data_IF_719180282070
#
_entry.id   IF_719180282070
#
_cell.length_a   1.000
_cell.length_b   1.000
_cell.length_c   1.000
_cell.angle_alpha   90.00
_cell.angle_beta   90.00
_cell.angle_gamma   90.00
#
_symmetry.space_group_name_H-M   'P 1'
#
loop_
_entity.id
_entity.type
_entity.pdbx_description
1 polymer ?
#
# COMPACT_ATOMS: atom_id res chain seq x y z
N UNK A 1 36.91 15.76 -18.24
CA UNK A 1 37.21 14.44 -17.44
C UNK A 1 37.46 13.38 -18.46
N UNK A 2 38.16 12.10 -17.64
CA UNK A 2 37.83 10.91 -18.34
C UNK A 2 37.08 10.20 -17.09
N UNK A 3 35.92 9.78 -17.64
CA UNK A 3 34.99 9.07 -16.65
C UNK A 3 35.27 7.41 -17.41
N UNK A 4 35.56 6.56 -16.34
CA UNK A 4 35.91 5.23 -16.50
C UNK A 4 34.30 4.94 -15.61
N UNK A 5 33.74 3.98 -16.72
CA UNK A 5 32.14 2.92 -16.23
C UNK A 5 32.60 1.77 -16.35
N UNK A 6 31.34 0.65 -15.95
CA UNK A 6 30.72 -0.08 -15.66
C UNK A 6 29.24 -0.35 -16.12
N UNK A 7 28.84 -0.81 -17.51
CA UNK A 7 27.25 -0.75 -17.01
C UNK A 7 26.65 -1.99 -17.40
N UNK A 8 25.40 -2.28 -16.50
CA UNK A 8 24.83 -3.89 -16.07
C UNK A 8 23.74 -3.50 -16.46
N UNK A 9 22.59 -4.91 -17.26
CA UNK A 9 21.46 -5.17 -16.65
C UNK A 9 20.91 -5.20 -15.35
N UNK A 10 19.79 -4.93 -14.65
CA UNK A 10 19.76 -5.91 -13.25
C UNK A 10 18.41 -7.04 -13.65
N UNK A 11 19.21 -8.03 -13.40
CA UNK A 11 18.26 -9.54 -13.02
C UNK A 11 17.07 -8.87 -11.89
N UNK A 12 17.40 -8.63 -10.75
CA UNK A 12 16.67 -7.90 -9.79
C UNK A 12 17.01 -6.53 -9.35
N UNK A 13 16.01 -6.24 -8.63
CA UNK A 13 16.29 -4.89 -7.52
C UNK A 13 16.84 -5.70 -5.99
N UNK A 14 17.98 -5.15 -5.58
CA UNK A 14 18.28 -5.52 -3.97
C UNK A 14 17.04 -4.88 -3.66
N UNK A 15 16.69 -5.25 -2.18
CA UNK A 15 15.64 -5.40 -1.45
C UNK A 15 15.53 -3.77 -0.30
N UNK A 16 16.77 -3.21 -0.28
CA UNK A 16 17.22 -2.73 0.17
C UNK A 16 16.93 -0.98 -0.67
N UNK A 17 17.36 -1.06 -1.91
CA UNK A 17 17.53 -0.05 -3.26
C UNK A 17 16.44 1.32 -2.84
N UNK A 18 15.19 0.75 -2.18
CA UNK A 18 13.93 2.01 -1.98
C UNK A 18 14.48 2.79 -1.07
N UNK A 19 15.14 2.06 -0.19
CA UNK A 19 16.07 3.24 1.12
C UNK A 19 17.19 3.85 0.84
N UNK A 20 17.68 3.84 -0.46
CA UNK A 20 18.49 4.31 -1.33
C UNK A 20 18.09 6.07 -1.22
N UNK A 21 19.20 6.73 -1.76
CA UNK A 21 18.72 8.40 -2.24
C UNK A 21 18.75 8.22 -3.61
N UNK A 22 17.57 8.30 -4.35
CA UNK A 22 17.00 8.60 -5.43
C UNK A 22 16.51 10.12 -5.96
N UNK A 23 16.64 10.11 -7.04
CA UNK A 23 15.88 11.43 -8.15
C UNK A 23 16.11 11.31 -9.30
N UNK A 24 14.56 12.37 -9.90
CA UNK A 24 14.57 11.94 -11.04
C UNK A 24 15.27 12.69 -11.57
N UNK A 25 15.91 12.34 -13.02
CA UNK A 25 16.82 12.36 -13.88
C UNK A 25 15.49 12.39 -15.49
N UNK A 26 15.73 13.72 -16.32
CA UNK A 26 15.63 14.07 -17.60
C UNK A 26 16.62 14.43 -18.65
N UNK A 27 16.64 13.46 -19.63
CA UNK A 27 17.41 13.66 -20.86
C UNK A 27 17.07 14.01 -21.53
N UNK A 28 17.76 15.01 -22.26
CA UNK A 28 17.05 15.60 -23.88
C UNK A 28 18.44 15.73 -24.59
N UNK A 29 18.23 14.68 -25.53
CA UNK A 29 19.80 14.44 -26.50
C UNK A 29 19.55 15.13 -28.07
N UNK A 30 20.73 15.88 -28.45
CA UNK A 30 20.66 16.68 -29.05
C UNK A 30 21.30 15.99 -30.58
N UNK A 31 21.21 16.14 -31.72
CA UNK A 31 20.24 17.49 -32.67
C UNK A 31 19.27 15.80 -31.94
N UNK A 32 17.74 15.93 -32.73
CA UNK A 32 16.71 15.20 -32.74
C UNK A 32 16.97 13.80 -33.92
N UNK A 33 17.59 14.60 -35.11
CA UNK A 33 17.81 13.70 -36.33
C UNK A 33 18.83 12.63 -35.99
N UNK A 34 19.69 13.28 -35.17
CA UNK A 34 20.73 12.41 -35.21
C UNK A 34 20.44 10.26 -34.69
N UNK A 35 20.96 9.58 -35.64
CA UNK A 35 20.84 8.26 -35.03
C UNK A 35 21.23 8.10 -33.56
N UNK A 36 22.12 8.64 -32.89
CA UNK A 36 23.19 8.39 -31.98
C UNK A 36 23.55 9.91 -31.62
N UNK A 37 22.49 10.63 -30.93
CA UNK A 37 23.23 11.89 -30.11
C UNK A 37 24.20 11.75 -29.35
N UNK A 38 25.38 12.62 -28.87
CA UNK A 38 25.78 12.91 -28.08
C UNK A 38 26.26 13.88 -27.07
N UNK A 39 25.33 14.95 -27.45
CA UNK A 39 25.00 16.31 -27.10
C UNK A 39 23.69 16.13 -25.93
N UNK A 40 23.77 16.22 -24.57
CA UNK A 40 22.58 15.80 -23.87
C UNK A 40 22.58 17.37 -23.03
N UNK A 41 20.95 17.59 -23.05
CA UNK A 41 20.75 18.37 -21.86
C UNK A 41 20.19 17.65 -20.97
N UNK A 42 20.37 17.95 -19.66
CA UNK A 42 20.19 17.01 -18.61
C UNK A 42 19.83 18.10 -17.32
N UNK A 43 18.11 17.06 -16.91
CA UNK A 43 17.71 18.22 -15.44
C UNK A 43 17.93 16.67 -14.68
N UNK A 44 18.55 16.86 -13.50
CA UNK A 44 19.14 16.04 -13.00
C UNK A 44 18.27 16.82 -11.24
N UNK A 45 17.43 16.30 -10.86
CA UNK A 45 16.88 17.03 -9.77
C UNK A 45 16.56 18.70 -10.04
N UNK A 46 16.92 19.25 -9.16
CA UNK A 46 16.78 21.01 -9.21
C UNK A 46 18.60 21.59 -10.15
N UNK A 47 19.33 20.55 -10.47
CA UNK A 47 20.38 20.81 -11.00
C UNK A 47 20.41 20.62 -12.44
N UNK A 48 20.65 21.68 -13.34
CA UNK A 48 20.78 21.67 -14.69
C UNK A 48 22.16 22.06 -15.92
N UNK A 49 22.59 20.80 -16.66
CA UNK A 49 23.78 20.63 -17.32
C UNK A 49 23.28 20.29 -18.66
N UNK A 50 24.03 20.92 -19.70
CA UNK A 50 24.86 20.32 -20.79
C UNK A 50 25.97 19.38 -21.03
N UNK A 51 25.98 18.20 -21.08
CA UNK A 51 27.06 17.36 -21.29
C UNK A 51 27.22 16.64 -23.15
N UNK A 52 28.67 16.79 -23.15
CA UNK A 52 29.33 16.10 -24.20
C UNK A 52 30.20 14.75 -24.08
N UNK A 53 29.24 13.39 -24.32
CA UNK A 53 30.56 12.44 -23.87
C UNK A 53 30.53 11.93 -25.28
N UNK A 54 31.82 11.75 -25.43
CA UNK A 54 32.79 10.78 -26.69
C UNK A 54 33.73 10.02 -26.36
N UNK A 55 33.95 8.76 -26.49
CA UNK A 55 34.56 7.81 -26.44
C UNK A 55 36.14 7.95 -26.88
N UNK A 56 36.47 7.94 -25.94
CA UNK A 56 38.86 8.05 -26.04
C UNK A 56 38.93 7.47 -26.81
N UNK A 57 38.37 5.45 -27.02
CA UNK A 57 38.85 5.01 -28.26
C UNK A 57 37.58 4.71 -28.96
N UNK A 58 37.89 4.43 -29.98
CA UNK A 58 36.80 3.75 -31.24
C UNK A 58 36.19 2.38 -30.35
N UNK A 59 34.98 1.81 -30.03
CA UNK A 59 34.55 0.78 -29.83
C UNK A 59 35.14 0.68 -28.70
N UNK A 60 35.06 1.64 -27.47
CA UNK A 60 35.31 1.20 -25.88
C UNK A 60 34.50 2.17 -25.41
N UNK A 61 33.40 1.90 -24.35
CA UNK A 61 32.12 3.01 -23.99
C UNK A 61 32.63 2.61 -22.65
N UNK A 62 33.85 2.01 -22.00
CA UNK A 62 34.05 2.04 -20.85
C UNK A 62 35.30 2.98 -20.45
N UNK A 63 35.54 4.26 -21.65
CA UNK A 63 36.62 5.11 -21.13
C UNK A 63 35.91 6.53 -21.82
N UNK A 64 35.57 7.54 -21.47
CA UNK A 64 34.75 8.75 -22.21
C UNK A 64 35.50 10.00 -21.79
N UNK A 65 35.70 10.65 -22.57
CA UNK A 65 35.88 12.08 -22.58
C UNK A 65 34.52 12.74 -22.29
N UNK A 66 34.37 13.36 -21.24
CA UNK A 66 33.31 13.78 -20.57
C UNK A 66 33.40 15.16 -20.63
N UNK A 67 32.71 16.55 -20.88
CA UNK A 67 32.64 17.68 -21.03
C UNK A 67 31.24 18.46 -20.67
N UNK A 68 31.31 19.09 -18.91
CA UNK A 68 29.68 19.45 -18.94
C UNK A 68 29.81 20.70 -18.28
N UNK A 69 28.84 21.50 -18.81
CA UNK A 69 28.49 23.10 -18.58
C UNK A 69 27.26 22.79 -17.51
N UNK A 70 27.63 23.80 -16.60
CA UNK A 70 26.11 23.86 -15.45
C UNK A 70 25.67 25.05 -15.98
N UNK A 71 24.09 24.64 -16.24
CA UNK A 71 23.30 25.94 -16.89
C UNK A 71 22.49 26.40 -15.49
N UNK A 72 22.11 27.68 -16.03
CA UNK A 72 21.00 28.53 -15.35
C UNK A 72 19.12 27.42 -15.54
N UNK A 73 18.41 27.71 -14.81
CA UNK A 73 17.49 27.23 -15.35
C UNK A 73 16.41 27.62 -16.25
N UNK A 74 16.69 28.90 -16.50
CA UNK A 74 16.31 29.94 -17.52
C UNK A 74 17.04 29.46 -19.32
N UNK A 75 18.58 29.28 -18.60
CA UNK A 75 19.26 28.89 -19.90
C UNK A 75 18.83 27.11 -20.38
N UNK A 76 18.45 26.55 -19.49
CA UNK A 76 17.92 25.21 -19.68
C UNK A 76 16.69 25.27 -20.62
N UNK A 77 15.51 26.27 -19.73
CA UNK A 77 14.13 25.89 -20.57
C UNK A 77 14.18 26.50 -21.95
N UNK A 78 15.25 27.50 -22.34
CA UNK A 78 15.57 28.05 -23.48
C UNK A 78 16.05 27.50 -24.79
N UNK A 79 17.09 26.50 -24.13
CA UNK A 79 17.77 25.28 -24.58
C UNK A 79 16.82 24.16 -24.88
N UNK A 80 16.34 23.97 -24.13
CA UNK A 80 15.43 22.59 -24.44
C UNK A 80 13.96 22.81 -24.97
N UNK A 81 14.04 23.89 -25.76
CA UNK A 81 12.96 24.46 -26.77
C UNK A 81 13.87 23.61 -28.28
N UNK A 82 15.05 23.40 -28.51
CA UNK A 82 15.48 22.40 -29.19
C UNK A 82 14.70 21.26 -29.65
N UNK A 83 14.72 20.73 -30.93
CA UNK A 83 14.15 19.70 -30.99
C UNK A 83 15.03 18.87 -30.66
N UNK A 84 15.14 17.75 -29.57
CA UNK A 84 15.54 16.42 -29.12
C UNK A 84 14.78 15.01 -28.78
N UNK A 85 15.55 14.47 -28.77
CA UNK A 85 15.08 13.11 -28.23
C UNK A 85 15.25 12.94 -26.52
N UNK A 86 13.82 12.51 -25.78
CA UNK A 86 13.93 12.50 -24.62
C UNK A 86 13.75 11.32 -23.92
N UNK A 87 14.38 11.02 -22.64
CA UNK A 87 14.36 9.61 -22.04
C UNK A 87 14.03 10.05 -20.10
N UNK A 88 13.15 9.61 -19.66
CA UNK A 88 13.18 10.04 -18.39
C UNK A 88 13.50 8.73 -17.17
N UNK A 89 14.06 8.73 -16.57
CA UNK A 89 14.11 7.56 -14.99
C UNK A 89 14.37 8.42 -14.41
N UNK A 90 14.09 7.13 -13.13
CA UNK A 90 14.45 7.91 -11.50
C UNK A 90 15.98 7.36 -10.92
N UNK A 91 17.35 7.82 -11.23
CA UNK A 91 18.46 7.30 -10.55
C UNK A 91 18.45 6.60 -9.09
N UNK A 92 18.76 5.72 -8.40
CA UNK A 92 18.83 5.44 -7.19
C UNK A 92 20.75 5.37 -7.12
N UNK A 93 20.61 5.81 -5.88
CA UNK A 93 21.97 5.72 -5.56
C UNK A 93 22.76 4.69 -4.68
N UNK A 94 22.94 3.28 -4.79
CA UNK A 94 23.13 2.47 -4.29
C UNK A 94 24.84 1.70 -3.44
N UNK A 95 24.56 1.85 -2.16
CA UNK A 95 26.33 1.38 -1.87
C UNK A 95 26.86 -0.09 -2.48
N UNK A 96 27.74 -0.31 -2.89
CA UNK A 96 27.90 -1.10 -3.01
C UNK A 96 29.67 -1.63 -2.73
N UNK A 97 29.93 -1.93 -1.50
CA UNK A 97 31.60 -2.64 -1.36
C UNK A 97 32.22 -1.08 -1.24
N UNK A 98 32.32 0.14 -1.01
CA UNK A 98 32.59 1.34 -0.97
C UNK A 98 32.75 2.11 -2.58
N UNK A 99 32.03 1.40 -2.77
CA UNK A 99 31.54 1.82 -4.57
C UNK A 99 30.10 2.51 -4.44
N UNK A 100 29.28 2.84 -5.46
CA UNK A 100 28.32 3.36 -5.57
C UNK A 100 28.06 2.93 -7.24
N UNK A 101 27.04 2.13 -6.59
CA UNK A 101 25.93 1.81 -8.02
C UNK A 101 24.80 2.37 -8.35
N UNK A 102 24.78 3.05 -9.23
CA UNK A 102 23.77 3.91 -9.86
C UNK A 102 22.80 3.29 -10.83
N UNK A 103 21.35 2.63 -10.14
CA UNK A 103 20.12 1.76 -10.61
C UNK A 103 19.26 3.12 -11.59
N UNK A 104 19.66 3.40 -13.09
CA UNK A 104 18.41 3.77 -14.16
C UNK A 104 17.47 3.22 -13.84
N UNK A 105 16.42 3.33 -13.18
CA UNK A 105 14.79 2.79 -13.79
C UNK A 105 14.46 3.46 -14.73
N UNK A 106 13.97 3.50 -15.55
CA UNK A 106 13.43 3.95 -16.83
C UNK A 106 12.13 4.28 -16.55
N UNK A 107 11.34 5.04 -17.42
CA UNK A 107 9.76 5.27 -16.80
C UNK A 107 9.43 5.51 -18.45
N UNK A 108 8.21 6.18 -18.38
CA UNK A 108 7.66 6.43 -19.22
C UNK A 108 7.49 5.02 -20.44
N UNK A 109 7.95 5.50 -21.88
CA UNK A 109 8.01 4.17 -23.06
C UNK A 109 9.46 3.19 -22.41
N UNK A 110 9.95 3.42 -21.52
CA UNK A 110 11.15 2.06 -21.35
C UNK A 110 10.55 2.00 -20.50
N UNK A 111 9.38 1.71 -19.29
CA UNK A 111 9.11 1.31 -18.02
C UNK A 111 9.05 -0.31 -18.54
N UNK A 112 10.00 -0.70 -16.98
CA UNK A 112 10.69 -2.13 -16.56
C UNK A 112 11.87 -2.15 -17.12
N UNK A 113 12.60 -1.68 -17.77
CA UNK A 113 14.56 -1.18 -18.13
C UNK A 113 14.99 -1.26 -16.67
N UNK A 114 15.95 -1.47 -16.60
CA UNK A 114 16.93 -0.86 -15.59
C UNK A 114 18.16 -1.26 -15.51
N UNK A 115 18.80 -0.13 -15.70
CA UNK A 115 20.39 0.11 -16.11
C UNK A 115 21.41 0.18 -14.50
N UNK A 116 22.63 -0.68 -14.79
CA UNK A 116 23.45 -0.52 -13.61
C UNK A 116 24.75 0.33 -13.80
N UNK A 117 25.10 1.46 -13.81
CA UNK A 117 26.18 2.25 -13.98
C UNK A 117 26.96 1.62 -13.13
N UNK A 118 28.05 1.80 -12.58
CA UNK A 118 29.34 1.69 -11.30
C UNK A 118 30.53 2.65 -12.10
N UNK A 119 30.55 3.76 -11.54
CA UNK A 119 31.88 4.49 -12.16
C UNK A 119 33.21 3.99 -10.70
N UNK A 120 34.09 4.43 -11.45
CA UNK A 120 35.91 4.10 -11.00
C UNK A 120 36.48 5.07 -11.14
N UNK A 121 37.61 5.52 -9.87
CA UNK A 121 38.48 6.14 -10.23
C UNK A 121 39.74 5.84 -10.93
N UNK A 122 40.26 4.57 -10.64
CA UNK A 122 41.06 3.89 -11.22
C UNK A 122 41.58 2.81 -12.13
N UNK A 123 41.54 2.39 -13.45
CA UNK A 123 41.49 1.40 -14.01
C UNK A 123 41.49 0.25 -14.09
N UNK A 124 42.65 -0.17 -12.70
CA UNK A 124 42.94 -1.79 -12.21
C UNK A 124 41.77 -2.12 -11.25
N UNK A 125 41.05 -0.65 -10.49
CA UNK A 125 39.89 -1.03 -10.11
C UNK A 125 38.30 -1.89 -10.76
N UNK A 126 37.89 -1.17 -11.78
CA UNK A 126 37.04 -1.38 -12.86
C UNK A 126 37.75 -2.73 -13.29
N UNK A 127 38.80 -2.68 -13.79
CA UNK A 127 39.73 -3.60 -14.64
C UNK A 127 39.07 -5.48 -13.59
N UNK A 128 39.18 -5.17 -11.96
CA UNK A 128 39.25 -5.53 -11.20
C UNK A 128 37.64 -6.32 -10.53
N UNK A 129 36.75 -5.23 -10.78
CA UNK A 129 35.50 -5.19 -10.04
C UNK A 129 34.70 -6.57 -11.18
N UNK A 130 34.09 -7.46 -10.05
CA UNK A 130 33.26 -8.31 -10.27
C UNK A 130 31.69 -7.71 -10.32
N UNK A 131 30.84 -8.42 -11.45
CA UNK A 131 29.49 -8.32 -11.53
C UNK A 131 29.11 -8.58 -10.36
N UNK A 132 28.18 -7.70 -10.18
CA UNK A 132 26.97 -8.57 -8.58
C UNK A 132 26.00 -9.31 -9.01
N UNK A 133 25.51 -10.15 -7.90
CA UNK A 133 24.39 -10.91 -8.17
C UNK A 133 23.34 -10.72 -8.80
N UNK A 134 23.02 -9.24 -8.54
CA UNK A 134 21.61 -8.61 -8.98
C UNK A 134 21.70 -7.99 -10.18
N UNK A 135 22.82 -8.18 -10.95
CA UNK A 135 23.14 -8.02 -12.30
C UNK A 135 22.69 -9.20 -13.05
N UNK A 136 22.52 -9.10 -14.25
CA UNK A 136 22.36 -10.28 -15.27
C UNK A 136 23.03 -10.51 -16.31
N UNK A 137 23.84 -9.53 -16.82
CA UNK A 137 24.57 -8.94 -17.49
C UNK A 137 25.53 -7.76 -17.97
N UNK A 138 26.98 -8.19 -18.30
CA UNK A 138 27.39 -6.52 -18.64
C UNK A 138 27.58 -6.13 -19.94
N UNK A 139 26.62 -5.10 -20.00
CA UNK A 139 26.44 -4.54 -21.66
C UNK A 139 27.06 -3.34 -21.91
N UNK A 140 28.44 -3.49 -21.25
CA UNK A 140 29.33 -1.77 -21.36
C UNK A 140 29.53 -1.13 -22.62
N UNK A 141 29.38 -2.61 -23.51
CA UNK A 141 30.15 -2.41 -24.91
C UNK A 141 28.78 -2.50 -25.92
N UNK A 142 27.68 -2.85 -25.43
CA UNK A 142 26.04 -2.88 -25.94
C UNK A 142 25.61 -1.33 -26.16
N UNK A 143 25.73 -1.46 -27.71
CA UNK A 143 25.69 0.23 -27.62
C UNK A 143 23.76 0.32 -27.82
N UNK A 144 23.15 -0.31 -28.08
CA UNK A 144 21.56 -0.20 -27.77
C UNK A 144 21.04 0.52 -26.57
N UNK A 145 21.83 0.42 -25.79
CA UNK A 145 21.69 0.57 -24.41
C UNK A 145 22.40 2.15 -24.25
N UNK A 146 23.45 2.60 -24.95
CA UNK A 146 23.67 3.95 -24.56
C UNK A 146 22.54 4.79 -24.97
N UNK A 147 23.09 6.23 -23.92
CA UNK A 147 21.23 6.84 -23.65
C UNK A 147 21.38 7.91 -24.82
N UNK A 148 22.11 8.10 -25.79
CA UNK A 148 21.58 8.32 -27.29
C UNK A 148 20.69 7.86 -27.79
N UNK A 149 21.02 6.56 -27.60
CA UNK A 149 20.42 5.73 -28.92
C UNK A 149 18.95 4.97 -27.80
N UNK A 150 18.92 5.08 -26.32
CA UNK A 150 17.84 4.49 -25.78
C UNK A 150 16.64 6.09 -25.87
N UNK A 151 17.21 7.18 -25.83
CA UNK A 151 16.27 8.50 -26.32
C UNK A 151 15.16 8.53 -27.45
N UNK A 152 14.25 8.61 -26.84
CA UNK A 152 12.97 8.85 -27.71
C UNK A 152 12.02 7.67 -27.77
N UNK A 153 12.88 6.04 -27.70
CA UNK A 153 12.07 5.10 -28.12
C UNK A 153 11.38 4.38 -26.90
N UNK A 154 10.76 3.51 -27.09
CA UNK A 154 9.91 2.17 -26.44
C UNK A 154 10.50 1.50 -25.71
N UNK A 155 9.90 0.84 -25.06
CA UNK A 155 10.63 -0.43 -24.42
C UNK A 155 10.26 -1.62 -25.76
N UNK A 156 9.47 -1.68 -26.71
CA UNK A 156 9.15 -2.74 -27.57
C UNK A 156 9.94 -2.63 -28.94
N UNK A 157 10.60 -1.26 -28.87
CA UNK A 157 11.65 -1.23 -30.52
C UNK A 157 13.20 -1.47 -29.44
N UNK A 158 13.50 -1.57 -28.72
CA UNK A 158 14.55 -2.86 -28.12
C UNK A 158 14.38 -4.11 -27.89
N UNK A 159 13.14 -4.53 -27.45
CA UNK A 159 12.78 -6.00 -27.23
C UNK A 159 13.39 -6.88 -27.50
N UNK A 160 13.76 -6.91 -28.67
CA UNK A 160 14.50 -7.79 -29.67
C UNK A 160 15.81 -7.84 -29.11
N UNK A 161 16.67 -7.29 -28.64
CA UNK A 161 17.72 -7.13 -28.18
C UNK A 161 18.30 -7.32 -26.60
N UNK A 162 17.06 -7.17 -25.72
CA UNK A 162 16.90 -7.11 -24.31
C UNK A 162 16.60 -8.90 -24.49
N UNK A 163 15.60 -9.54 -25.14
CA UNK A 163 15.81 -10.88 -25.44
C UNK A 163 16.80 -11.65 -25.82
N UNK A 164 17.32 -11.33 -26.86
CA UNK A 164 18.96 -11.52 -27.18
C UNK A 164 20.07 -12.36 -25.95
N UNK A 165 19.76 -11.08 -24.79
CA UNK A 165 20.96 -11.21 -23.95
C UNK A 165 19.91 -11.85 -22.78
N UNK A 166 18.88 -12.01 -23.08
CA UNK A 166 17.85 -12.62 -21.84
C UNK A 166 17.77 -11.80 -20.47
N UNK A 167 17.05 -10.61 -20.80
CA UNK A 167 16.36 -9.82 -20.19
C UNK A 167 15.20 -9.71 -19.87
N UNK A 168 14.72 -9.95 -19.13
CA UNK A 168 13.08 -10.11 -18.85
C UNK A 168 12.26 -8.40 -18.29
N UNK A 169 11.44 -7.99 -18.84
CA UNK A 169 11.23 -6.94 -18.29
C UNK A 169 10.95 -6.46 -16.97
N UNK A 170 11.44 -5.54 -15.75
CA UNK A 170 11.39 -5.87 -14.78
C UNK A 170 9.87 -4.89 -14.01
N UNK A 171 9.35 -5.22 -13.44
CA UNK A 171 8.25 -4.32 -12.87
C UNK A 171 8.66 -3.92 -10.77
N UNK A 172 9.05 -2.55 -11.63
CA UNK A 172 9.64 -1.98 -10.67
C UNK A 172 8.47 -1.35 -9.61
N UNK A 173 7.10 -1.08 -10.24
CA UNK A 173 5.84 -1.02 -9.02
C UNK A 173 5.67 -2.19 -8.20
N UNK A 174 5.90 -3.09 -9.10
CA UNK A 174 5.35 -4.38 -8.24
C UNK A 174 6.60 -4.09 -7.00
N UNK A 175 7.26 -4.59 -7.38
CA UNK A 175 8.59 -4.44 -6.90
C UNK A 175 9.20 -3.69 -4.97
N UNK A 176 8.09 -2.50 -5.37
CA UNK A 176 8.15 -1.18 -4.59
C UNK A 176 6.46 -1.63 -3.89
N UNK A 177 6.31 -2.23 -2.63
CA UNK A 177 7.41 -2.43 -2.04
C UNK A 177 6.56 -3.61 -0.86
N UNK A 178 7.08 -4.94 -0.65
CA UNK A 178 6.70 -5.14 0.27
C UNK A 178 6.51 -5.07 2.03
N UNK A 179 7.09 -3.95 1.99
CA UNK A 179 7.61 -3.61 3.59
C UNK A 179 6.82 -2.38 3.53
N UNK A 180 6.03 -1.58 2.66
CA UNK A 180 5.31 -0.56 2.25
C UNK A 180 4.02 -1.03 3.95
N UNK A 181 3.15 -0.44 4.10
CA UNK A 181 2.44 -0.52 5.43
C UNK A 181 1.21 -1.28 4.73
N UNK A 182 0.14 -1.70 5.57
CA UNK A 182 -1.35 -1.88 5.73
C UNK A 182 -2.05 -0.32 6.35
N UNK A 183 -3.01 0.20 5.31
CA UNK A 183 -3.76 0.67 6.03
C UNK A 183 -4.82 0.66 6.36
N UNK A 184 -5.28 0.84 7.86
CA UNK A 184 -6.86 0.34 8.35
C UNK A 184 -7.06 1.69 8.68
N UNK A 185 -8.48 1.92 8.23
CA UNK A 185 -9.62 2.85 8.05
C UNK A 185 -10.41 2.62 9.47
N UNK A 186 -11.41 3.09 10.24
CA UNK A 186 -12.21 2.82 10.84
C UNK A 186 -13.01 4.47 11.53
N UNK A 187 -14.31 4.05 11.74
CA UNK A 187 -14.53 5.42 12.30
C UNK A 187 -14.54 5.53 13.75
N UNK A 188 -13.84 4.59 14.14
CA UNK A 188 -13.75 4.79 15.94
C UNK A 188 -12.51 3.70 16.83
N UNK A 189 -12.75 3.13 17.57
CA UNK A 189 -11.91 2.05 18.26
C UNK A 189 -12.17 0.48 18.12
N UNK A 190 -13.34 0.56 17.06
CA UNK A 190 -13.88 -0.42 16.39
C UNK A 190 -13.10 -1.43 15.73
N UNK A 191 -12.33 -1.01 14.81
CA UNK A 191 -11.49 -1.38 14.15
C UNK A 191 -10.17 -1.92 15.01
N UNK A 192 -10.18 -2.37 15.91
CA UNK A 192 -9.28 -2.52 16.85
C UNK A 192 -9.09 -4.16 17.01
N UNK A 193 -10.70 -4.56 16.72
CA UNK A 193 -10.91 -6.15 16.68
C UNK A 193 -9.78 -6.78 15.55
N UNK A 194 -9.85 -5.99 14.40
CA UNK A 194 -9.85 -6.69 13.26
C UNK A 194 -8.07 -6.11 13.25
N UNK A 195 -7.58 -5.16 13.77
CA UNK A 195 -6.38 -4.70 13.46
C UNK A 195 -5.58 -5.86 14.30
N UNK A 196 -6.24 -6.40 15.87
CA UNK A 196 -5.66 -7.38 16.52
C UNK A 196 -4.87 -8.72 15.64
N UNK A 197 -6.09 -9.50 14.67
CA UNK A 197 -6.20 -10.57 14.09
C UNK A 197 -5.34 -10.42 12.78
N UNK A 198 -4.90 -8.68 12.21
CA UNK A 198 -4.02 -9.00 10.82
C UNK A 198 -2.71 -9.02 11.47
N UNK A 199 -2.86 -8.36 12.78
CA UNK A 199 -0.72 -8.41 13.41
C UNK A 199 -0.59 -9.77 13.67
N UNK A 200 -1.88 -10.53 14.39
CA UNK A 200 -1.63 -12.07 14.95
C UNK A 200 -1.54 -13.09 13.23
N UNK A 201 -1.58 -12.44 12.18
CA UNK A 201 -1.62 -13.70 11.19
C UNK A 201 -0.39 -13.22 9.89
N UNK A 202 0.18 -12.23 10.57
CA UNK A 202 0.33 -11.12 9.54
C UNK A 202 1.65 -10.50 10.41
N UNK A 203 2.75 -10.97 11.14
CA UNK A 203 3.31 -10.64 12.14
C UNK A 203 4.70 -9.67 11.34
N UNK A 204 4.74 -9.88 10.38
CA UNK A 204 6.07 -8.90 9.43
C UNK A 204 5.25 -7.42 8.80
N UNK A 205 4.07 -7.56 9.34
CA UNK A 205 3.32 -6.08 8.70
C UNK A 205 3.43 -5.15 8.90
N UNK A 206 4.26 -3.77 8.55
CA UNK A 206 3.89 -2.68 9.06
C UNK A 206 2.49 -2.51 9.13
N UNK A 207 1.61 -1.55 9.82
CA UNK A 207 0.47 -0.56 10.03
C UNK A 207 0.57 0.95 10.23
N UNK A 208 -0.59 1.24 9.33
CA UNK A 208 -1.15 2.55 9.88
C UNK A 208 -2.31 2.25 9.90
N UNK A 209 -2.93 2.43 11.27
CA UNK A 209 -4.31 2.80 11.75
C UNK A 209 -4.79 4.25 11.89
N UNK A 210 -6.03 4.39 11.17
CA UNK A 210 -6.82 5.53 11.41
C UNK A 210 -7.79 5.23 12.03
N UNK A 211 -8.35 6.30 13.22
CA UNK A 211 -9.78 5.87 13.39
C UNK A 211 -9.92 7.52 14.06
N UNK A 212 -11.40 7.45 13.34
CA UNK A 212 -12.17 8.94 13.41
C UNK A 212 -12.70 9.15 14.35
N UNK A 213 -12.25 8.77 16.06
CA UNK A 213 -13.23 9.32 16.95
C UNK A 213 -13.76 10.56 16.76
N UNK A 214 -13.05 11.32 16.34
CA UNK A 214 -13.84 12.66 16.97
C UNK A 214 -15.36 12.41 16.06
N UNK A 215 -15.41 11.80 14.90
CA UNK A 215 -16.83 12.10 14.24
C UNK A 215 -17.39 10.59 14.51
N UNK A 216 -17.05 9.43 15.32
CA UNK A 216 -17.63 8.19 15.97
C UNK A 216 -19.27 8.87 16.65
N UNK A 217 -20.00 8.08 16.72
CA UNK A 217 -20.57 7.29 15.66
C UNK A 217 -20.73 7.97 14.07
N UNK A 218 -20.22 6.93 13.03
CA UNK A 218 -21.19 7.01 11.75
C UNK A 218 -22.23 6.78 11.50
N UNK A 219 -22.70 5.35 11.86
CA UNK A 219 -23.88 4.94 11.89
C UNK A 219 -25.23 5.82 11.79
N UNK A 220 -24.67 6.73 12.54
CA UNK A 220 -25.94 8.26 12.51
C UNK A 220 -25.51 9.32 11.73
N UNK A 221 -24.98 9.34 10.84
CA UNK A 221 -24.60 10.22 9.95
C UNK A 221 -25.02 10.23 8.58
N UNK A 222 -25.16 11.46 8.10
CA UNK A 222 -25.49 11.78 6.44
C UNK A 222 -24.60 10.96 5.52
N UNK A 223 -25.00 10.20 4.41
CA UNK A 223 -23.82 9.47 3.73
C UNK A 223 -22.85 10.72 2.91
N UNK A 224 -23.10 11.86 2.83
CA UNK A 224 -22.31 13.29 2.65
C UNK A 224 -21.49 13.27 2.88
N UNK A 225 -21.66 13.36 4.36
CA UNK A 225 -20.82 13.92 5.31
C UNK A 225 -19.80 12.57 5.45
N UNK A 226 -20.29 11.15 5.54
CA UNK A 226 -19.46 9.93 5.55
C UNK A 226 -18.51 9.85 4.51
N UNK A 227 -18.80 10.01 3.60
CA UNK A 227 -18.20 10.12 1.95
C UNK A 227 -16.47 11.24 2.16
N UNK A 228 -17.35 12.58 2.55
CA UNK A 228 -16.28 13.47 2.61
C UNK A 228 -15.21 13.03 3.66
N UNK A 229 -15.16 12.60 4.87
CA UNK A 229 -14.68 12.32 5.69
C UNK A 229 -13.67 11.12 5.38
N UNK A 230 -14.57 10.02 4.78
CA UNK A 230 -13.85 8.82 4.30
C UNK A 230 -12.30 8.85 3.58
N UNK A 231 -13.03 9.87 2.21
CA UNK A 231 -12.31 10.37 1.15
C UNK A 231 -10.92 11.19 1.27
N UNK A 232 -10.42 11.58 2.96
CA UNK A 232 -10.12 12.51 3.16
C UNK A 232 -8.52 11.63 4.09
N UNK A 233 -9.34 10.65 4.83
CA UNK A 233 -8.45 9.48 5.44
C UNK A 233 -7.92 8.60 4.06
N UNK A 234 -8.89 8.21 3.52
CA UNK A 234 -8.62 7.11 2.26
C UNK A 234 -7.16 7.95 1.51
N UNK A 235 -7.03 9.28 0.84
CA UNK A 235 -6.01 9.99 0.83
C UNK A 235 -4.73 10.50 1.72
N UNK A 236 -5.06 10.50 2.48
CA UNK A 236 -4.09 10.12 4.41
C UNK A 236 -3.27 9.16 4.32
N UNK A 237 -4.00 8.02 3.99
CA UNK A 237 -3.50 6.76 3.83
C UNK A 237 -2.57 6.30 2.13
N UNK A 238 -3.13 6.66 1.76
CA UNK A 238 -2.44 6.71 -0.11
C UNK A 238 -1.31 7.84 0.11
N UNK A 239 -0.88 8.98 0.74
CA UNK A 239 -0.40 9.58 1.01
C UNK A 239 0.96 9.05 2.36
N UNK A 240 0.56 8.19 2.63
CA UNK A 240 1.66 6.93 3.50
C UNK A 240 1.51 6.04 3.31
N UNK A 241 1.91 6.25 1.52
CA UNK A 241 1.92 5.01 0.58
C UNK A 241 1.44 3.39 1.43
N UNK A 242 0.41 2.99 1.85
CA UNK A 242 -0.17 1.80 2.24
C UNK A 242 -0.28 0.90 0.77
N UNK A 243 0.06 -0.11 0.60
CA UNK A 243 -0.02 -0.98 -0.23
C UNK A 243 -1.34 -1.38 0.06
N UNK A 244 -1.88 -2.08 0.61
CA UNK A 244 -3.50 -2.15 0.81
C UNK A 244 -4.37 -1.36 1.84
N UNK A 245 -5.26 -1.34 1.68
CA UNK A 245 -6.33 -0.51 2.49
C UNK A 245 -7.40 -1.30 3.06
N UNK A 246 -7.20 -1.53 4.31
CA UNK A 246 -8.24 -2.39 4.95
C UNK A 246 -9.71 -1.05 5.26
N UNK A 247 -10.59 -1.05 5.06
CA UNK A 247 -11.83 -0.68 5.32
C UNK A 247 -12.99 -1.03 6.89
N UNK A 248 -12.06 -1.49 8.22
CA UNK A 248 -12.29 -1.97 9.08
C UNK A 248 -13.92 -1.31 9.97
N UNK A 249 -14.61 -0.43 8.87
CA UNK A 249 -15.82 -0.11 9.54
C UNK A 249 -17.04 -0.82 8.68
N UNK A 250 -17.69 -1.44 9.12
CA UNK A 250 -19.24 -2.29 8.47
C UNK A 250 -19.95 -0.55 7.47
N UNK A 251 -19.91 0.37 8.71
CA UNK A 251 -20.87 1.90 7.51
C UNK A 251 -20.32 2.09 6.39
N UNK A 252 -18.98 2.23 6.14
CA UNK A 252 -18.24 2.83 5.00
C UNK A 252 -18.37 1.41 4.33
N UNK A 253 -17.88 0.48 4.48
CA UNK A 253 -17.87 -1.07 3.56
C UNK A 253 -19.18 -1.13 3.00
N UNK A 254 -20.54 -0.76 3.72
CA UNK A 254 -21.97 -1.38 3.27
C UNK A 254 -22.07 0.11 2.21
N UNK A 255 -21.34 1.21 1.92
CA UNK A 255 -22.20 2.00 1.13
C UNK A 255 -21.18 2.51 0.15
N UNK A 256 -19.32 2.22 0.27
CA UNK A 256 -18.84 3.03 -0.68
C UNK A 256 -17.22 1.79 -1.00
N UNK A 257 -17.87 0.88 -0.65
CA UNK A 257 -16.28 -0.01 -1.17
C UNK A 257 -16.22 -0.06 -2.32
N UNK A 258 -17.48 -0.29 -3.52
CA UNK A 258 -17.10 -0.57 -4.61
C UNK A 258 -16.83 1.04 -5.31
N UNK A 259 -17.29 1.88 -4.88
CA UNK A 259 -16.47 3.37 -5.74
C UNK A 259 -15.16 3.49 -4.95
N UNK A 260 -14.77 3.08 -3.86
CA UNK A 260 -13.49 3.18 -3.34
C UNK A 260 -12.29 2.35 -4.58
N UNK A 261 -12.95 0.97 -4.94
CA UNK A 261 -12.08 0.29 -5.93
C UNK A 261 -12.34 0.62 -7.54
N UNK A 262 -13.20 1.32 -7.68
CA UNK A 262 -12.92 2.14 -8.81
C UNK A 262 -12.09 3.23 -8.73
N UNK A 263 -12.08 4.01 -7.74
CA UNK A 263 -11.42 5.16 -7.61
C UNK A 263 -9.88 5.12 -7.46
N UNK A 264 -9.23 4.57 -7.18
CA UNK A 264 -8.09 4.17 -6.48
C UNK A 264 -6.97 2.81 -7.31
N UNK A 265 -6.53 2.97 -7.09
CA UNK A 265 -5.09 1.90 -7.61
C UNK A 265 -5.19 0.57 -6.60
N UNK A 266 -5.16 1.20 -5.39
CA UNK A 266 -4.42 0.42 -4.16
C UNK A 266 -5.82 -0.42 -3.98
N UNK A 267 -5.67 -2.06 -3.61
CA UNK A 267 -6.50 -2.78 -2.90
C UNK A 267 -6.91 -2.46 -1.80
N UNK A 268 -8.31 -2.71 -1.54
CA UNK A 268 -9.42 -2.35 -0.61
C UNK A 268 -9.76 -3.70 -0.50
N UNK A 269 -10.08 -4.16 1.02
CA UNK A 269 -10.67 -4.80 2.19
C UNK A 269 -11.68 -4.65 2.64
N UNK A 270 -12.71 -5.10 2.53
CA UNK A 270 -13.67 -4.28 3.09
C UNK A 270 -14.40 -5.58 4.47
N UNK A 271 -15.26 -4.93 5.23
CA UNK A 271 -16.12 -5.69 5.93
C UNK A 271 -17.58 -6.09 5.51
N UNK A 272 -17.69 -7.33 6.11
CA UNK A 272 -18.94 -7.67 5.60
C UNK A 272 -19.69 -8.12 6.80
N UNK A 273 -20.57 -8.33 7.24
CA UNK A 273 -21.40 -8.93 8.42
C UNK A 273 -21.20 -10.60 8.15
N UNK A 274 -21.02 -11.00 8.91
CA UNK A 274 -20.77 -12.60 8.74
C UNK A 274 -21.98 -13.78 8.29
N UNK A 275 -23.04 -12.96 8.05
CA UNK A 275 -24.34 -13.31 7.82
C UNK A 275 -24.38 -15.19 7.49
N UNK A 276 -23.68 -15.06 5.86
CA UNK A 276 -23.10 -16.36 5.41
C UNK A 276 -22.89 -17.53 6.42
N UNK A 277 -21.79 -16.67 6.99
CA UNK A 277 -20.80 -17.86 8.12
C UNK A 277 -22.29 -18.27 9.00
N UNK A 278 -22.79 -17.50 9.61
CA UNK A 278 -24.02 -17.85 11.13
C UNK A 278 -25.13 -19.30 10.16
N UNK A 279 -25.55 -18.51 8.33
CA UNK A 279 -26.57 -18.96 8.11
C UNK A 279 -25.91 -20.26 7.73
N UNK A 280 -24.79 -20.95 7.88
CA UNK A 280 -24.17 -22.02 7.69
C UNK A 280 -24.22 -22.82 8.77
N UNK A 281 -24.08 -21.83 9.73
CA UNK A 281 -23.57 -22.92 11.16
C UNK A 281 -24.59 -22.72 12.12
N UNK A 282 -26.05 -22.33 11.62
CA UNK A 282 -27.53 -22.13 12.55
C UNK A 282 -27.66 -23.70 12.21
N UNK A 283 -27.84 -24.30 13.89
CA UNK A 283 -28.72 -26.35 13.87
C UNK A 283 -30.05 -25.53 14.23
N UNK A 284 -30.50 -24.19 14.69
CA UNK A 284 -32.18 -23.99 14.63
C UNK A 284 -32.58 -23.08 13.55
N UNK A 285 -31.91 -23.25 12.71
CA UNK A 285 -32.17 -22.04 11.39
C UNK A 285 -32.67 -20.78 11.55
N UNK A 286 -32.14 -20.19 12.81
CA UNK A 286 -32.25 -18.69 13.45
C UNK A 286 -31.17 -18.39 13.69
N UNK A 287 -31.51 -16.80 12.67
CA UNK A 287 -29.66 -15.79 12.72
C UNK A 287 -30.46 -14.89 13.14
N UNK A 288 -29.70 -14.10 14.50
CA UNK A 288 -29.84 -12.66 14.79
C UNK A 288 -28.35 -11.87 13.82
N UNK A 289 -28.85 -10.77 13.07
CA UNK A 289 -27.73 -9.90 12.86
C UNK A 289 -28.09 -8.83 13.66
N UNK A 290 -26.82 -8.28 14.83
CA UNK A 290 -26.87 -7.02 15.22
C UNK A 290 -26.16 -6.12 14.79
N UNK A 291 -26.30 -4.84 13.93
CA UNK A 291 -26.20 -4.12 12.93
C UNK A 291 -26.42 -2.59 13.56
N UNK A 292 -25.54 -1.40 12.66
CA UNK A 292 -25.60 -0.03 12.89
C UNK A 292 -27.24 0.15 11.98
N UNK A 293 -27.98 1.31 12.01
CA UNK A 293 -28.60 1.50 11.35
C UNK A 293 -28.37 1.63 9.75
N UNK A 294 -27.08 2.40 9.65
CA UNK A 294 -26.43 2.33 8.14
C UNK A 294 -26.57 1.40 7.38
N UNK A 295 -25.80 0.53 8.12
CA UNK A 295 -25.58 -1.02 8.00
C UNK A 295 -26.81 -2.09 7.46
N UNK A 296 -28.17 -1.48 8.02
CA UNK A 296 -28.82 -2.56 7.92
C UNK A 296 -29.77 -1.83 6.62
N UNK A 297 -30.00 -0.54 6.53
CA UNK A 297 -30.39 0.35 5.46
C UNK A 297 -29.07 -0.31 4.05
N UNK A 298 -27.68 -0.41 3.93
CA UNK A 298 -26.96 -0.33 2.62
C UNK A 298 -27.89 -1.47 1.76
N UNK A 299 -27.70 -1.50 0.57
CA UNK A 299 -27.86 -1.73 -0.77
C UNK A 299 -26.95 -3.66 -0.83
N UNK A 300 -25.32 -3.26 0.02
CA UNK A 300 -24.99 -4.70 0.47
C UNK A 300 -25.43 -5.52 0.78
N UNK A 301 -25.84 -5.47 2.17
CA UNK A 301 -26.60 -6.01 3.40
C UNK A 301 -27.76 -6.76 2.67
N UNK A 302 -28.71 -5.70 2.15
CA UNK A 302 -29.93 -6.47 1.45
C UNK A 302 -29.67 -7.64 0.25
N UNK A 303 -28.56 -7.30 -0.42
CA UNK A 303 -28.09 -8.52 -1.23
C UNK A 303 -27.43 -9.54 -0.79
N UNK A 304 -26.60 -9.34 0.68
CA UNK A 304 -26.32 -10.16 1.37
C UNK A 304 -27.43 -11.34 1.89
N UNK A 305 -28.16 -10.72 2.25
CA UNK A 305 -29.39 -11.16 3.17
C UNK A 305 -30.27 -12.34 1.98
N UNK A 306 -30.14 -11.36 0.63
CA UNK A 306 -31.04 -12.38 -0.56
C UNK A 306 -30.39 -13.42 -0.71
N UNK A 307 -28.82 -13.35 -0.37
CA UNK A 307 -28.16 -15.28 -0.61
C UNK A 307 -28.56 -16.19 0.29
N UNK A 308 -28.86 -15.56 1.51
CA UNK A 308 -29.44 -17.29 2.44
C UNK A 308 -30.41 -17.56 2.50
N UNK A 309 -30.70 -19.07 2.00
CA UNK A 309 -32.03 -19.85 2.06
C UNK A 309 -33.07 -19.39 2.78
N UNK A 310 -34.19 -19.23 2.11
CA UNK A 310 -35.43 -18.40 2.50
C UNK A 310 -36.09 -19.58 4.09
N UNK A 311 -35.57 -20.85 4.14
CA UNK A 311 -35.83 -21.99 4.88
C UNK A 311 -34.90 -21.05 7.01
N UNK A 312 -34.13 -20.22 6.04
CA UNK A 312 -33.62 -19.40 7.73
C UNK A 312 -34.35 -18.44 7.86
N UNK A 313 -34.70 -18.30 8.91
CA UNK A 313 -35.34 -17.01 9.70
C UNK A 313 -34.13 -16.01 10.20
N UNK A 314 -34.04 -14.89 9.33
CA UNK A 314 -33.03 -13.54 9.87
C UNK A 314 -33.44 -12.50 10.61
N UNK A 315 -33.45 -12.56 11.88
CA UNK A 315 -33.69 -11.32 12.88
C UNK A 315 -32.37 -10.59 12.37
N UNK A 316 -33.14 -9.12 12.48
CA UNK A 316 -32.42 -7.92 12.42
C UNK A 316 -32.32 -7.22 13.42
N UNK A 317 -31.78 -6.73 14.12
CA UNK A 317 -31.52 -5.90 14.98
C UNK A 317 -30.81 -4.61 14.99
N UNK A 318 -31.16 -3.19 15.49
CA UNK A 318 -30.42 -2.09 15.86
C UNK A 318 -29.72 -2.00 16.93
N UNK A 319 -28.31 -2.36 17.13
CA UNK A 319 -27.31 -2.43 18.33
C UNK A 319 -27.63 -0.51 18.62
N UNK A 320 -28.25 -0.59 19.92
CA UNK A 320 -27.98 0.78 20.57
C UNK A 320 -27.34 0.81 21.65
N UNK A 321 -26.43 1.86 21.93
CA UNK A 321 -25.83 2.11 23.25
C UNK A 321 -24.20 1.14 23.18
N UNK A 322 -24.00 0.57 22.05
CA UNK A 322 -23.07 -0.38 22.40
C UNK A 322 -21.66 0.08 21.98
N UNK A 323 -21.69 1.13 20.66
CA UNK A 323 -20.60 1.70 20.17
C UNK A 323 -20.09 2.58 21.44
N UNK A 324 -21.33 3.12 21.64
CA UNK A 324 -20.79 4.29 23.02
C UNK A 324 -20.03 3.90 24.07
N UNK A 325 -20.59 2.49 24.56
CA UNK A 325 -20.09 1.37 25.67
C UNK A 325 -18.24 1.48 25.33
N UNK A 326 -18.30 0.62 24.31
CA UNK A 326 -16.66 0.44 23.64
C UNK A 326 -15.88 1.76 23.70
N UNK A 327 -16.10 2.69 22.98
CA UNK A 327 -15.72 4.38 22.67
C UNK A 327 -15.35 4.75 23.89
N UNK A 328 -16.13 4.35 25.40
CA UNK A 328 -15.40 4.55 26.51
C UNK A 328 -15.03 4.02 27.18
N UNK A 329 -14.59 3.07 26.81
CA UNK A 329 -13.89 1.57 27.59
C UNK A 329 -14.94 0.98 28.63
N UNK A 330 -16.07 1.40 28.36
CA UNK A 330 -16.80 0.44 29.60
C UNK A 330 -17.18 -0.68 29.10
N UNK A 331 -16.52 -1.54 29.47
CA UNK A 331 -16.18 -2.71 28.56
C UNK A 331 -17.05 -3.64 29.95
N UNK A 332 -16.61 -4.28 31.14
CA UNK A 332 -17.09 -5.19 32.00
C UNK A 332 -18.11 -4.72 32.93
N UNK A 333 -18.61 -3.48 33.08
CA UNK A 333 -19.67 -2.98 34.26
C UNK A 333 -21.05 -3.35 34.45
N UNK A 334 -21.69 -3.13 34.97
CA UNK A 334 -22.99 -4.17 35.47
C UNK A 334 -24.43 -3.13 34.19
N UNK A 335 -23.77 -1.83 33.99
CA UNK A 335 -24.76 -1.32 33.12
C UNK A 335 -24.37 -1.26 31.68
N UNK A 336 -22.90 -1.85 30.98
CA UNK A 336 -22.63 -3.01 29.98
C UNK A 336 -23.38 -4.29 29.74
N UNK A 337 -23.61 -4.99 30.72
CA UNK A 337 -24.58 -5.76 30.48
C UNK A 337 -25.92 -5.61 30.78
N UNK A 338 -26.43 -5.22 31.02
CA UNK A 338 -28.10 -4.58 31.02
C UNK A 338 -28.26 -3.68 29.76
N UNK A 339 -27.54 -2.99 28.91
CA UNK A 339 -27.47 -2.45 27.41
C UNK A 339 -27.23 -3.63 26.53
N UNK A 340 -26.92 -4.83 26.72
CA UNK A 340 -26.55 -5.90 26.40
C UNK A 340 -27.68 -6.63 26.05
N UNK A 341 -27.96 -6.86 27.11
CA UNK A 341 -29.28 -7.83 27.84
C UNK A 341 -30.25 -7.43 27.11
N UNK A 342 -30.78 -6.07 26.78
CA UNK A 342 -31.80 -4.76 26.35
C UNK A 342 -31.75 -5.13 24.59
N UNK A 343 -30.37 -5.24 23.81
CA UNK A 343 -30.08 -5.41 22.30
C UNK A 343 -30.33 -7.28 21.92
N UNK A 344 -30.19 -8.08 23.17
CA UNK A 344 -30.44 -9.66 22.85
C UNK A 344 -32.03 -9.69 23.11
N UNK A 345 -32.66 -9.29 23.62
CA UNK A 345 -33.78 -9.55 23.85
C UNK A 345 -35.07 -9.97 22.80
N UNK A 346 -34.78 -9.73 21.91
CA UNK A 346 -35.82 -10.06 20.75
C UNK A 346 -34.99 -11.14 20.36
N UNK A 347 -33.63 -11.17 19.90
CA UNK A 347 -32.89 -12.75 19.97
C UNK A 347 -33.30 -13.96 20.60
N UNK A 348 -32.94 -13.74 21.78
CA UNK A 348 -33.44 -14.87 23.31
C UNK A 348 -35.09 -15.32 22.87
N UNK A 349 -35.87 -14.03 22.62
CA UNK A 349 -37.52 -14.31 22.59
C UNK A 349 -37.82 -15.41 21.27
N UNK A 350 -37.04 -15.17 20.18
CA UNK A 350 -37.21 -15.85 18.69
C UNK A 350 -36.22 -16.93 18.70
N UNK A 351 -35.29 -17.33 19.58
CA UNK A 351 -34.88 -18.67 19.88
C UNK A 351 -33.50 -18.55 19.32
N UNK A 352 -32.52 -17.65 18.63
CA UNK A 352 -32.19 -17.58 17.35
C UNK A 352 -30.86 -17.97 18.24
N UNK A 353 -29.64 -18.79 17.41
CA UNK A 353 -28.57 -19.21 17.94
C UNK A 353 -27.46 -19.04 17.54
N UNK A 354 -27.74 -18.07 16.06
CA UNK A 354 -26.05 -17.76 15.95
C UNK A 354 -26.59 -16.23 15.70
N UNK A 355 -25.60 -15.31 16.35
CA UNK A 355 -25.74 -13.89 16.40
C UNK A 355 -24.51 -13.36 15.79
N UNK A 356 -24.90 -12.41 14.47
CA UNK A 356 -23.80 -11.86 13.98
C UNK A 356 -22.95 -10.62 14.57
N UNK A 357 -22.29 -10.32 14.82
CA UNK A 357 -21.83 -9.30 15.36
C UNK A 357 -21.21 -8.06 13.75
N UNK A 358 -22.13 -7.41 13.36
CA UNK A 358 -22.01 -6.53 12.16
C UNK A 358 -21.70 -5.05 12.16
N UNK A 359 -20.89 -4.83 13.61
CA UNK A 359 -20.28 -3.96 13.35
C UNK A 359 -18.82 -4.10 14.08
N UNK A 360 -17.86 -3.76 14.05
CA UNK A 360 -16.15 -3.59 14.45
C UNK A 360 -16.27 -3.45 15.59
N UNK A 361 -17.14 -2.52 16.80
CA UNK A 361 -17.50 -2.47 17.91
C UNK A 361 -17.70 -3.51 18.87
N UNK A 362 -18.85 -4.46 18.37
CA UNK A 362 -19.51 -5.86 18.89
C UNK A 362 -18.47 -6.72 19.48
N UNK A 363 -17.28 -7.40 18.61
CA UNK A 363 -16.29 -7.94 18.53
C UNK A 363 -15.54 -7.77 19.67
N UNK A 364 -16.05 -6.54 20.10
CA UNK A 364 -14.89 -6.09 22.06
C UNK A 364 -15.76 -6.36 22.67
N UNK A 365 -16.83 -6.24 22.83
CA UNK A 365 -18.02 -7.09 24.07
C UNK A 365 -18.16 -8.32 24.14
N UNK A 366 -18.00 -9.35 22.85
CA UNK A 366 -18.17 -10.77 22.94
C UNK A 366 -17.97 -11.23 23.52
N UNK A 367 -17.08 -11.56 25.14
CA UNK A 367 -16.97 -11.86 26.16
C UNK A 367 -18.26 -11.87 26.77
N UNK A 368 -18.47 -10.67 27.13
CA UNK A 368 -19.56 -10.56 27.92
C UNK A 368 -20.83 -10.82 27.21
N UNK A 369 -21.40 -10.74 26.07
CA UNK A 369 -22.66 -11.56 25.32
C UNK A 369 -22.15 -12.71 25.51
N UNK A 370 -21.27 -13.57 25.46
CA UNK A 370 -21.19 -15.02 25.96
C UNK A 370 -21.73 -15.36 27.40
N UNK A 371 -21.15 -14.20 28.38
CA UNK A 371 -21.80 -14.63 29.51
C UNK A 371 -23.13 -14.24 29.93
N UNK A 372 -23.65 -13.45 29.50
CA UNK A 372 -25.14 -13.00 29.23
C UNK A 372 -26.13 -13.85 28.46
N UNK A 373 -25.84 -14.32 27.68
CA UNK A 373 -26.41 -15.56 26.61
C UNK A 373 -25.67 -16.36 26.16
N UNK A 374 -24.96 -17.79 27.09
CA UNK A 374 -24.45 -18.49 26.46
C UNK A 374 -24.77 -19.50 25.79
N UNK A 375 -26.45 -19.34 25.44
CA UNK A 375 -26.90 -20.24 24.74
C UNK A 375 -26.88 -19.78 22.92
N UNK A 376 -26.38 -18.67 22.58
CA UNK A 376 -26.40 -17.93 21.44
C UNK A 376 -24.50 -18.14 21.57
N UNK A 377 -24.34 -18.17 20.08
CA UNK A 377 -22.91 -17.99 19.59
C UNK A 377 -22.49 -16.95 18.80
N UNK A 378 -21.86 -16.05 18.79
CA UNK A 378 -21.47 -14.71 19.14
C UNK A 378 -20.68 -14.86 17.31
N UNK A 379 -20.84 -14.95 15.95
CA UNK A 379 -19.79 -14.72 14.74
C UNK A 379 -19.61 -13.64 15.16
N UNK A 380 -17.72 -13.18 14.67
CA UNK A 380 -17.12 -12.72 14.85
C UNK A 380 -16.38 -12.50 13.27
N UNK A 381 -16.48 -11.39 11.96
CA UNK A 381 -16.13 -11.53 11.10
C UNK A 381 -14.44 -11.33 11.25
N UNK A 382 -13.99 -10.61 12.55
CA UNK A 382 -12.55 -10.08 12.39
C UNK A 382 -11.31 -10.63 11.53
N UNK A 383 -11.68 -12.15 11.92
CA UNK A 383 -10.32 -12.85 11.84
C UNK A 383 -10.29 -13.48 10.02
N UNK A 384 -11.76 -13.68 9.70
CA UNK A 384 -12.24 -13.75 8.09
C UNK A 384 -11.89 -12.51 7.21
N UNK A 385 -11.70 -11.41 8.29
CA UNK A 385 -10.91 -9.69 6.91
C UNK A 385 -9.68 -9.90 7.30
N UNK A 386 -9.06 -10.40 8.32
CA UNK A 386 -7.58 -10.49 8.43
C UNK A 386 -6.81 -12.12 7.42
N UNK A 387 -7.50 -13.01 7.06
CA UNK A 387 -7.57 -14.07 6.26
C UNK A 387 -7.52 -13.42 4.66
N UNK A 388 -8.71 -12.46 4.65
CA UNK A 388 -8.65 -12.13 3.38
C UNK A 388 -7.30 -11.19 3.05
N UNK A 389 -7.18 -10.29 4.10
CA UNK A 389 -5.93 -9.55 3.75
C UNK A 389 -4.36 -10.21 3.47
N UNK A 390 -4.42 -11.64 4.23
CA UNK A 390 -2.92 -12.67 3.83
C UNK A 390 -3.60 -13.15 2.52
N UNK A 391 -4.77 -12.96 2.12
CA UNK A 391 -4.97 -13.96 0.85
C UNK A 391 -4.33 -13.17 -0.07
N UNK A 392 -5.06 -12.16 -0.56
CA UNK A 392 -4.69 -10.95 -1.37
C UNK A 392 -3.51 -10.94 -1.37
N UNK A 393 -2.42 -10.72 -0.36
CA UNK A 393 -0.82 -10.05 -0.14
C UNK A 393 -0.33 -11.76 -0.71
N UNK A 394 -0.30 -12.44 -0.43
CA UNK A 394 -0.05 -13.57 -1.31
C UNK A 394 -0.33 -13.70 -2.69
N UNK A 395 -1.82 -13.72 -3.08
CA UNK A 395 -1.63 -13.56 -4.20
C UNK A 395 -1.12 -12.58 -5.42
N UNK A 396 -1.06 -11.06 -4.72
CA UNK A 396 -0.11 -10.12 -5.40
C UNK A 396 1.38 -10.16 -4.97
N UNK A 397 1.81 -11.63 -4.07
CA UNK A 397 3.34 -10.83 -4.05
C UNK A 397 3.75 -10.20 -2.89
N UNK A 398 2.62 -9.62 -2.07
CA UNK A 398 2.90 -8.04 -1.76
C UNK A 398 3.46 -8.37 0.05
N UNK A 399 3.62 -9.86 0.30
CA UNK A 399 3.93 -9.77 1.79
C UNK A 399 5.50 -9.37 2.43
N UNK A 400 5.07 -9.11 3.77
CA UNK A 400 6.38 -8.01 3.90
C UNK A 400 7.39 -9.36 4.59
N UNK A 401 8.93 -8.67 3.94
CA UNK A 401 10.08 -9.26 4.52
C UNK A 401 10.69 -8.89 5.73
N UNK A 402 10.09 -7.85 6.09
CA UNK A 402 10.76 -6.76 6.87
C UNK A 402 10.60 -7.36 8.58
N UNK A 403 11.79 -7.44 9.35
CA UNK A 403 11.83 -8.34 10.90
C UNK A 403 11.17 -7.28 11.88
N UNK A 404 11.13 -5.81 11.42
CA UNK A 404 10.56 -4.65 12.73
C UNK A 404 9.46 -3.80 11.91
N UNK A 405 8.50 -5.10 11.73
CA UNK A 405 7.45 -4.03 11.37
C UNK A 405 7.33 -2.58 12.43
N UNK A 406 6.52 -1.62 11.84
CA UNK A 406 6.20 -0.42 12.78
C UNK A 406 4.19 -0.71 12.83
N UNK A 407 4.27 -0.34 13.82
CA UNK A 407 2.38 0.28 14.08
C UNK A 407 2.48 2.04 14.34
N UNK A 408 1.89 2.65 13.38
CA UNK A 408 1.43 3.90 14.18
C UNK A 408 -0.16 4.15 13.96
N UNK A 409 -0.34 4.42 14.86
CA UNK A 409 -1.83 4.89 15.53
C UNK A 409 -2.43 5.68 15.32
N UNK A 410 -2.78 6.55 14.65
CA UNK A 410 -3.55 8.04 13.97
C UNK A 410 -4.95 8.40 14.52
N UNK A 411 -5.39 9.02 15.44
CA UNK A 411 -6.87 9.48 16.28
C UNK A 411 -7.11 10.55 15.84
N UNK A 412 -8.55 11.25 14.87
CA UNK A 412 -8.82 12.20 14.77
C UNK A 412 -9.06 12.99 16.52
N UNK A 413 -9.63 12.15 17.67
CA UNK A 413 -9.22 13.01 18.97
C UNK A 413 -9.62 11.61 20.01
N UNK A 414 -8.48 11.88 21.06
CA UNK A 414 -8.79 10.84 21.98
C UNK A 414 -9.65 10.00 22.12
N UNK A 415 -9.84 8.74 21.82
CA UNK A 415 -11.43 8.24 23.09
C UNK A 415 -11.00 7.85 24.11
N UNK A 416 -11.87 7.65 25.37
CA UNK A 416 -11.21 7.15 26.48
C UNK A 416 -11.41 5.61 26.76
N UNK A 417 -12.22 5.06 25.87
CA UNK A 417 -11.36 3.49 26.13
C UNK A 417 -10.30 3.16 25.31
N UNK A 418 -9.51 4.25 24.22
CA UNK A 418 -8.40 3.80 23.86
C UNK A 418 -7.29 3.00 24.74
N UNK A 419 -6.46 3.23 26.03
CA UNK A 419 -5.73 2.91 26.35
C UNK A 419 -5.83 1.51 27.08
N UNK A 420 -7.46 1.32 27.51
CA UNK A 420 -7.79 -0.34 27.94
C UNK A 420 -7.68 -0.71 26.42
N UNK A 421 -8.00 -0.38 25.46
CA UNK A 421 -7.85 -1.59 23.74
C UNK A 421 -6.43 -1.73 23.44
N UNK A 422 -5.98 -0.57 23.34
CA UNK A 422 -4.40 -1.09 23.07
C UNK A 422 -3.69 -2.19 23.54
N UNK A 423 -4.21 -2.45 25.16
CA UNK A 423 -3.40 -3.20 26.03
C UNK A 423 -3.54 -4.78 25.49
N UNK A 424 -4.90 -4.52 24.62
CA UNK A 424 -5.02 -5.58 24.33
C UNK A 424 -4.66 -6.51 22.82
N UNK A 425 -3.54 -5.70 22.00
CA UNK A 425 -3.59 -5.72 20.75
C UNK A 425 -1.93 -6.28 20.21
N UNK A 426 -1.13 -6.41 21.75
CA UNK A 426 -0.46 -7.15 21.81
C UNK A 426 0.97 -7.29 21.03
N UNK A 427 1.05 -5.37 20.73
CA UNK A 427 2.45 -4.94 19.82
C UNK A 427 3.40 -4.32 20.71
N UNK A 428 4.44 -4.67 20.04
CA UNK A 428 5.41 -4.24 20.83
C UNK A 428 6.12 -2.84 20.66
N UNK A 429 6.08 -2.14 19.42
CA UNK A 429 6.62 -0.51 19.27
C UNK A 429 4.87 -0.06 18.37
N UNK A 430 4.25 0.50 19.33
CA UNK A 430 3.27 1.68 18.97
C UNK A 430 3.18 2.81 19.39
N UNK A 431 2.91 3.74 18.27
CA UNK A 431 3.60 5.45 17.95
C UNK A 431 1.97 5.50 18.10
N UNK A 432 1.69 6.35 18.51
CA UNK A 432 0.41 6.85 19.09
C UNK A 432 0.28 8.51 18.86
N UNK A 433 -0.54 9.06 17.87
CA UNK A 433 -0.52 10.51 16.96
C UNK A 433 -2.26 10.69 17.19
N UNK A 434 -2.56 12.11 18.22
CA UNK A 434 -3.50 12.11 18.42
C UNK A 434 -3.92 13.56 17.15
N UNK A 435 -5.19 14.15 17.37
CA UNK A 435 -5.38 15.75 17.10
C UNK A 435 -4.96 15.67 15.13
N UNK A 436 -4.83 14.81 14.32
CA UNK A 436 -4.41 14.44 12.96
C UNK A 436 -5.83 15.13 12.77
N UNK A 437 -6.06 16.15 12.25
CA UNK A 437 -7.51 16.61 11.85
C UNK A 437 -6.76 17.34 9.93
N UNK A 438 -7.95 17.02 9.47
CA UNK A 438 -7.98 17.66 7.71
C UNK A 438 -8.79 18.73 7.87
#
# INVERSE_FOLDING_TARGET
MIELEKTYLAKELPKDLENCEHKEIIDVYLPKESEHPVLRLRKNGANYEMTKKEPVKKGDASKQLEQTIVLSKEEFEGLQTVPGKRVVKERYRYPLEGLIAEFDVFKEGLKGLVVVDVEFEKEADKDAFEMPEFCLIDVTQEKFLAGGMLCGRNYQDIAGDLRRVGYDKLDFKKMQSKNRPIGVLDSGLGGLSILKEIVGILPNESIIYFADSKNCPYGEKSLVDIKKITTKVIEFLIKKECKLVVVACNSITSVFIDELRESYEVPFVGVEPATLVAAKETKKGKIGVLVTKTTARSKLFKQTKNKISPRIEVEIEIGKGLVELVEEGRLRNKETRDVILSNLKNFKRKGVDQVVLGCTHYPLLKEIMEEVAPEMNFVDPSLAVAKQVKSILTKESLLSTYKKPACELYFSKRAKGMELLLKTIGLREIKVREGVIF
#
